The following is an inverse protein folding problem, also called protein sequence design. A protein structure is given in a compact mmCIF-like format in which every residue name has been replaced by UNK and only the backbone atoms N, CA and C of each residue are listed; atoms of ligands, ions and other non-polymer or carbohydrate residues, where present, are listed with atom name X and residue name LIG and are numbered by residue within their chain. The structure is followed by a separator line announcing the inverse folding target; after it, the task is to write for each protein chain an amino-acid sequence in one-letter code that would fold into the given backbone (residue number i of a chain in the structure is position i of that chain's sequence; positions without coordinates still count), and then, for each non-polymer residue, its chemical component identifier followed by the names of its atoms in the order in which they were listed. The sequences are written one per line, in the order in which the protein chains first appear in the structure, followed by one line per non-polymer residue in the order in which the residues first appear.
data_IF_749002012866
#
_entry.id   IF_749002012866
#
_cell.length_a   1.000
_cell.length_b   1.000
_cell.length_c   1.000
_cell.angle_alpha   90.00
_cell.angle_beta   90.00
_cell.angle_gamma   90.00
#
_symmetry.space_group_name_H-M   'P 1'
#
loop_
_entity.id
_entity.type
_entity.pdbx_description
1 polymer ?
#
# COMPACT_ATOMS: atom_id res chain seq x y z
N UNK A 1 19.30 10.55 13.23
CA UNK A 1 17.89 10.64 13.05
C UNK A 1 17.18 9.93 14.28
N UNK A 2 17.74 9.32 15.34
CA UNK A 2 17.45 7.98 15.57
C UNK A 2 16.69 7.13 16.78
N UNK A 3 15.77 8.70 17.45
CA UNK A 3 14.98 8.15 18.40
C UNK A 3 13.49 8.25 18.22
N UNK A 4 13.53 9.72 17.83
CA UNK A 4 11.88 10.34 17.51
C UNK A 4 10.75 9.31 16.40
N UNK A 5 11.69 8.43 15.54
CA UNK A 5 10.92 7.24 14.74
C UNK A 5 10.69 6.48 14.97
N UNK A 6 11.65 5.97 15.90
CA UNK A 6 11.28 4.71 16.87
C UNK A 6 9.97 4.52 17.45
N UNK A 7 9.69 5.35 18.11
CA UNK A 7 7.93 5.24 18.60
C UNK A 7 6.83 6.08 18.09
N UNK A 8 7.17 5.55 16.37
CA UNK A 8 5.86 5.20 15.65
C UNK A 8 6.28 4.03 14.99
N UNK A 9 7.18 3.60 14.48
CA UNK A 9 7.82 2.50 13.83
C UNK A 9 7.14 1.23 14.78
N UNK A 10 6.73 0.27 13.61
CA UNK A 10 6.43 -1.05 14.72
C UNK A 10 7.06 -2.12 13.16
N UNK A 11 7.35 -3.18 13.67
CA UNK A 11 7.57 -4.43 13.08
C UNK A 11 6.57 -5.45 13.28
N UNK A 12 5.74 -6.21 12.82
CA UNK A 12 4.76 -7.08 13.06
C UNK A 12 5.29 -8.26 13.29
N UNK A 13 5.04 -9.37 13.97
CA UNK A 13 5.30 -10.65 13.61
C UNK A 13 4.78 -11.29 12.46
N UNK A 14 4.21 -12.37 12.76
CA UNK A 14 3.65 -13.63 11.69
C UNK A 14 2.29 -12.76 10.97
N UNK A 15 1.67 -11.77 9.84
CA UNK A 15 0.60 -11.36 9.48
C UNK A 15 0.51 -12.06 8.23
N UNK A 16 -0.78 -11.97 7.60
CA UNK A 16 -0.98 -12.71 6.32
C UNK A 16 -1.46 -11.34 5.36
N UNK A 17 -0.74 -11.36 4.30
CA UNK A 17 -0.54 -10.41 3.56
C UNK A 17 -1.86 -10.20 2.25
N UNK A 18 -2.65 -8.94 2.11
CA UNK A 18 -3.56 -9.11 0.71
C UNK A 18 -3.53 -7.80 0.27
N UNK A 19 -4.25 -8.16 -1.05
CA UNK A 19 -3.94 -6.53 -1.71
C UNK A 19 -2.76 -6.22 -2.26
N UNK A 20 -1.74 -6.79 -2.53
CA UNK A 20 -0.36 -7.02 -2.52
C UNK A 20 -0.17 -6.48 -3.87
N UNK A 21 0.32 -4.62 -3.67
CA UNK A 21 1.30 -4.08 -4.48
C UNK A 21 2.78 -3.73 -4.65
N UNK A 22 3.04 -4.16 -3.91
CA UNK A 22 4.70 -4.01 -3.85
C UNK A 22 6.15 -3.90 -4.81
N UNK A 23 5.60 -4.59 -6.20
CA UNK A 23 6.34 -4.48 -7.39
C UNK A 23 5.83 -3.34 -8.26
N UNK A 24 4.68 -2.87 -7.93
CA UNK A 24 3.84 -1.79 -9.34
C UNK A 24 3.42 -1.05 -8.07
N UNK A 25 3.33 0.26 -8.28
CA UNK A 25 2.09 0.93 -7.47
C UNK A 25 1.24 0.87 -8.13
N UNK A 26 0.33 0.91 -7.32
CA UNK A 26 -1.35 0.97 -7.41
C UNK A 26 -2.34 2.20 -6.62
N UNK A 27 -3.31 2.60 -7.83
CA UNK A 27 -4.12 3.71 -7.20
C UNK A 27 -5.41 3.06 -7.11
N UNK A 28 -6.00 3.03 -5.39
CA UNK A 28 -6.68 2.57 -4.80
C UNK A 28 -8.23 3.15 -5.09
N UNK A 29 -8.41 4.33 -6.25
CA UNK A 29 -9.18 4.95 -6.50
C UNK A 29 -8.88 5.65 -7.91
N UNK A 30 -9.79 5.69 -9.25
CA UNK A 30 -9.67 6.76 -10.27
C UNK A 30 -9.41 7.93 -9.62
N UNK A 31 -8.02 8.55 -9.76
CA UNK A 31 -7.42 10.03 -9.91
C UNK A 31 -6.52 9.93 -8.39
N UNK A 32 -6.27 8.94 -7.52
CA UNK A 32 -5.52 9.41 -6.60
C UNK A 32 -4.06 8.44 -7.32
N UNK A 33 -2.53 9.47 -6.44
CA UNK A 33 -1.06 9.00 -6.62
C UNK A 33 -1.19 7.24 -6.49
N UNK A 34 -0.57 6.84 -7.56
CA UNK A 34 -0.34 5.58 -7.38
C UNK A 34 1.03 5.40 -6.55
N UNK A 35 1.02 3.92 -5.63
CA UNK A 35 1.28 3.98 -4.42
C UNK A 35 1.55 2.04 -4.33
N UNK A 36 2.55 2.16 -3.52
CA UNK A 36 3.35 0.61 -3.30
C UNK A 36 2.62 -0.03 -2.14
N UNK A 37 1.79 -0.38 -1.85
CA UNK A 37 1.16 -0.69 -1.10
C UNK A 37 0.33 -2.12 -0.35
N UNK A 38 0.10 -2.53 0.73
CA UNK A 38 -0.51 -3.95 0.84
C UNK A 38 -1.83 -3.65 1.76
N UNK A 39 -2.78 -4.76 2.05
CA UNK A 39 -3.17 -5.14 2.91
C UNK A 39 -2.73 -5.50 4.14
N UNK A 40 -2.21 -5.83 5.28
CA UNK A 40 -1.70 -6.62 6.07
C UNK A 40 -3.03 -6.66 6.98
N UNK A 41 -3.38 -8.24 7.67
CA UNK A 41 -4.10 -8.55 8.14
C UNK A 41 -3.25 -9.45 9.23
N UNK A 42 -3.31 -9.07 10.90
CA UNK A 42 -3.28 -9.14 12.16
C UNK A 42 -4.30 -10.03 12.75
N UNK A 43 -3.96 -11.31 13.23
CA UNK A 43 -4.73 -12.00 13.83
C UNK A 43 -4.73 -11.56 14.87
N UNK A 44 -6.50 -11.54 15.51
CA UNK A 44 -6.75 -11.05 16.72
C UNK A 44 -6.00 -11.35 18.05
N UNK A 45 -5.27 -12.28 17.74
CA UNK A 45 -4.24 -13.20 19.06
C UNK A 45 -3.01 -12.59 19.19
N UNK A 46 -2.81 -12.30 17.89
CA UNK A 46 -1.34 -11.39 18.33
C UNK A 46 -1.57 -9.71 19.31
N UNK A 47 -2.08 -10.09 20.04
CA UNK A 47 -1.98 -8.96 21.18
C UNK A 47 -1.32 -7.96 21.31
N UNK A 48 0.63 -9.08 20.81
CA UNK A 48 1.49 -7.71 21.25
C UNK A 48 2.33 -7.40 20.00
N UNK A 49 1.59 -7.60 18.77
CA UNK A 49 1.36 -6.56 17.83
C UNK A 49 0.47 -5.60 18.11
N UNK A 50 -0.74 -5.32 18.43
CA UNK A 50 -1.82 -4.85 18.35
C UNK A 50 -1.34 -3.95 19.68
N UNK A 51 -0.51 -3.89 20.61
CA UNK A 51 -0.69 -3.16 21.72
C UNK A 51 0.48 -2.18 21.32
N UNK A 52 1.95 -2.65 20.31
CA UNK A 52 2.57 -2.03 20.03
C UNK A 52 2.09 -1.11 18.60
N UNK A 53 1.20 -1.05 18.24
CA UNK A 53 0.43 -0.01 17.34
C UNK A 53 -0.31 0.46 17.62
N UNK A 54 -0.97 0.11 19.05
CA UNK A 54 -1.81 1.38 19.67
C UNK A 54 -0.58 2.38 19.93
N UNK A 55 0.17 2.12 20.84
CA UNK A 55 0.94 2.96 21.43
C UNK A 55 1.58 3.61 20.10
N UNK A 56 2.29 3.41 19.05
CA UNK A 56 2.58 3.91 17.73
C UNK A 56 1.98 4.66 17.23
N UNK A 57 0.59 4.38 17.49
CA UNK A 57 -1.02 5.52 17.44
C UNK A 57 -0.98 6.20 18.10
N UNK A 58 -0.92 6.08 18.92
CA UNK A 58 -1.18 6.97 20.18
C UNK A 58 0.43 8.31 20.01
N UNK A 59 1.50 7.84 20.20
CA UNK A 59 3.00 8.72 19.54
C UNK A 59 2.48 10.18 18.43
N UNK A 60 2.26 8.75 17.17
CA UNK A 60 1.54 9.62 16.07
C UNK A 60 0.15 10.67 16.11
N UNK A 61 -0.27 10.33 17.33
CA UNK A 61 -1.70 11.67 17.98
C UNK A 61 -0.67 12.38 18.38
N UNK A 62 0.29 12.76 19.24
CA UNK A 62 0.38 13.66 20.08
C UNK A 62 1.30 14.29 19.22
N UNK A 63 2.09 13.39 18.44
CA UNK A 63 2.98 14.36 16.82
C UNK A 63 2.22 15.46 16.47
N UNK A 64 0.58 14.91 15.73
CA UNK A 64 -0.52 15.50 15.44
C UNK A 64 -0.94 16.79 16.49
N UNK A 65 -1.24 16.83 17.74
CA UNK A 65 -1.29 17.81 18.45
C UNK A 65 -0.37 18.52 18.73
N UNK A 66 0.97 18.61 18.55
CA UNK A 66 2.19 19.05 19.21
C UNK A 66 2.45 19.95 17.25
N UNK A 67 1.72 19.69 16.35
CA UNK A 67 1.94 20.10 15.11
C UNK A 67 0.83 21.17 14.66
N UNK A 68 -0.60 21.34 15.55
CA UNK A 68 -1.39 21.94 15.62
C UNK A 68 -2.41 21.29 14.54
N UNK A 69 -2.53 20.22 14.64
CA UNK A 69 -3.57 19.66 13.42
C UNK A 69 -4.90 19.05 14.15
N UNK A 70 -4.81 18.78 15.41
CA UNK A 70 -6.11 18.24 16.33
C UNK A 70 -5.63 18.72 17.76
N UNK A 71 -6.93 19.14 18.26
CA UNK A 71 -6.72 18.75 20.14
C UNK A 71 -6.39 17.50 20.31
N UNK A 72 -6.00 17.66 21.53
CA UNK A 72 -5.76 16.36 22.63
C UNK A 72 -6.96 15.47 22.77
N UNK A 73 -8.17 16.01 22.56
CA UNK A 73 -9.75 15.58 22.89
C UNK A 73 -9.78 15.05 21.36
N UNK A 74 -9.50 15.21 20.41
CA UNK A 74 -9.56 15.04 19.35
C UNK A 74 -9.25 13.50 18.97
N UNK A 75 -10.62 12.53 18.13
CA UNK A 75 -10.53 11.45 17.11
C UNK A 75 -10.30 12.01 15.89
N UNK A 76 -9.00 11.99 15.56
CA UNK A 76 -8.50 11.49 14.27
C UNK A 76 -9.02 10.76 13.43
N UNK A 77 -8.70 10.49 12.10
CA UNK A 77 -9.00 8.68 11.56
C UNK A 77 -8.20 8.41 11.59
N UNK A 78 -8.02 6.55 11.75
CA UNK A 78 -6.94 5.45 12.06
C UNK A 78 -6.84 4.98 11.18
N UNK A 79 -5.29 4.12 10.29
CA UNK A 79 -5.79 3.55 9.97
C UNK A 79 -5.60 1.58 10.13
N UNK A 80 -6.33 1.85 11.28
CA UNK A 80 -6.85 0.51 11.53
C UNK A 80 -8.11 -0.05 12.07
N UNK A 81 -8.41 -1.03 11.24
CA UNK A 81 -10.34 -1.61 11.31
C UNK A 81 -10.27 -2.89 11.54
N UNK A 82 -11.57 -3.32 12.08
CA UNK A 82 -11.81 -4.49 12.60
C UNK A 82 -12.41 -5.10 11.51
N UNK A 83 -11.83 -6.16 10.73
CA UNK A 83 -12.26 -6.99 9.87
C UNK A 83 -13.30 -8.05 10.32
N UNK A 84 -13.81 -8.09 11.57
CA UNK A 84 -15.27 -8.89 11.53
C UNK A 84 -16.40 -7.91 11.27
N UNK A 85 -16.37 -6.49 11.23
CA UNK A 85 -17.00 -5.40 11.17
C UNK A 85 -16.87 -5.00 9.81
N UNK A 86 -17.10 -4.07 9.91
CA UNK A 86 -17.77 -3.50 8.46
C UNK A 86 -16.53 -1.86 8.08
N UNK A 87 -16.57 -1.98 6.95
CA UNK A 87 -15.95 -0.68 6.37
C UNK A 87 -16.18 0.15 6.74
N UNK A 88 -15.23 1.95 5.96
CA UNK A 88 -16.34 2.99 6.39
C UNK A 88 -17.07 3.55 5.62
N UNK A 89 -17.51 2.52 4.16
CA UNK A 89 -18.70 3.12 3.41
C UNK A 89 -19.57 1.99 3.37
N UNK A 90 -19.81 1.45 4.76
CA UNK A 90 -20.82 0.17 5.48
C UNK A 90 -20.77 -1.63 4.70
N UNK A 91 -19.62 -1.50 3.82
CA UNK A 91 -19.93 -2.57 3.33
C UNK A 91 -19.15 -3.81 4.70
N UNK A 92 -19.34 -5.32 4.35
CA UNK A 92 -18.57 -6.00 5.05
C UNK A 92 -16.93 -5.84 4.78
N UNK A 93 -16.14 -6.20 5.51
CA UNK A 93 -14.82 -6.55 4.93
C UNK A 93 -14.89 -8.39 4.56
N UNK A 94 -13.96 -8.89 4.03
CA UNK A 94 -13.83 -9.57 3.14
C UNK A 94 -13.99 -10.95 3.78
N UNK A 95 -13.74 -12.53 3.51
CA UNK A 95 -13.83 -13.63 4.55
C UNK A 95 -12.55 -13.38 5.34
N UNK A 96 -11.57 -13.05 4.34
CA UNK A 96 -9.80 -13.47 4.37
C UNK A 96 -9.96 -12.30 5.93
N UNK A 97 -10.88 -11.18 5.84
CA UNK A 97 -10.34 -10.22 7.43
C UNK A 97 -11.01 -10.96 8.51
N UNK A 98 -12.10 -11.73 8.42
CA UNK A 98 -12.41 -12.19 9.54
C UNK A 98 -11.21 -12.99 10.90
N UNK A 99 -11.31 -12.54 11.96
CA UNK A 99 -10.56 -12.84 13.44
C UNK A 99 -9.82 -12.14 12.99
N UNK A 100 -9.26 -10.99 12.04
CA UNK A 100 -8.14 -10.36 11.93
C UNK A 100 -8.47 -8.94 12.31
N UNK A 101 -7.17 -8.07 12.60
CA UNK A 101 -7.49 -6.49 12.69
C UNK A 101 -6.52 -5.78 10.79
N UNK A 102 -7.70 -5.09 10.59
CA UNK A 102 -6.99 -4.48 9.05
C UNK A 102 -6.55 -3.30 8.99
N UNK A 103 -5.29 -3.46 8.30
CA UNK A 103 -4.62 -2.40 8.41
C UNK A 103 -4.03 -2.06 6.89
N UNK A 104 -3.98 -0.37 6.13
CA UNK A 104 -3.78 -0.63 4.86
C UNK A 104 -2.43 0.45 4.84
N UNK A 105 -0.97 -0.38 4.41
CA UNK A 105 -0.59 0.48 4.73
C UNK A 105 0.43 0.92 3.42
N UNK A 106 1.07 2.31 3.30
CA UNK A 106 1.33 2.65 1.54
C UNK A 106 2.63 3.15 1.77
N UNK A 107 3.53 3.67 0.74
CA UNK A 107 4.64 4.23 0.16
C UNK A 107 4.79 4.91 -1.29
N UNK A 108 4.94 6.21 -1.61
CA UNK A 108 5.61 6.17 -2.70
C UNK A 108 6.85 5.57 -3.28
N UNK A 109 7.52 5.21 -2.59
CA UNK A 109 8.86 4.40 -3.16
C UNK A 109 8.98 2.96 -2.72
N UNK A 110 9.37 2.42 -3.43
CA UNK A 110 9.09 0.71 -3.69
C UNK A 110 9.95 0.70 -2.27
N UNK A 111 9.81 -0.43 -1.29
CA UNK A 111 10.26 -0.81 -0.24
C UNK A 111 11.04 -1.69 -0.36
N UNK A 112 12.12 -2.59 0.43
CA UNK A 112 12.81 -3.47 0.77
C UNK A 112 12.27 -4.69 0.85
N UNK A 113 11.83 -5.72 0.06
CA UNK A 113 11.10 -7.08 0.02
C UNK A 113 12.23 -8.25 0.46
N UNK A 114 12.13 -9.08 1.09
CA UNK A 114 13.26 -10.09 1.63
C UNK A 114 12.75 -11.13 1.87
N UNK A 115 13.72 -12.21 1.84
CA UNK A 115 13.20 -13.44 2.51
C UNK A 115 13.42 -13.59 3.76
N UNK A 116 13.21 -14.80 4.46
CA UNK A 116 13.62 -15.16 6.23
C UNK A 116 15.14 -14.95 6.21
N UNK A 117 16.07 -15.38 5.37
CA UNK A 117 17.47 -14.59 5.21
C UNK A 117 17.83 -13.51 5.07
N UNK A 118 17.13 -12.51 4.78
CA UNK A 118 16.92 -11.20 4.75
C UNK A 118 17.98 -10.97 2.63
N UNK A 119 17.99 -11.82 1.96
CA UNK A 119 18.39 -12.09 0.39
C UNK A 119 16.96 -11.05 -0.28
N UNK A 120 17.06 -10.17 -1.12
CA UNK A 120 16.22 -9.62 -1.87
C UNK A 120 14.90 -10.38 -2.70
N UNK A 121 14.02 -10.73 -2.51
CA UNK A 121 13.21 -11.12 -3.64
C UNK A 121 13.07 -10.05 -4.56
N UNK A 122 13.49 -10.63 -5.99
CA UNK A 122 13.03 -9.65 -7.04
C UNK A 122 11.64 -10.05 -7.79
N UNK A 123 11.30 -11.25 -7.53
CA UNK A 123 10.30 -12.41 -8.32
C UNK A 123 9.07 -12.01 -7.50
N UNK A 124 7.88 -11.39 -8.39
CA UNK A 124 6.65 -10.97 -7.88
C UNK A 124 5.72 -12.10 -7.94
N UNK A 125 6.22 -13.25 -8.14
CA UNK A 125 5.35 -14.76 -8.24
C UNK A 125 5.88 -15.22 -6.52
N UNK A 126 6.68 -15.05 -6.11
CA UNK A 126 7.00 -15.13 -4.82
C UNK A 126 6.32 -14.47 -3.24
N UNK A 127 5.80 -13.17 -3.45
CA UNK A 127 4.99 -12.55 -2.79
C UNK A 127 3.43 -12.12 -3.20
N UNK A 128 2.75 -12.96 -3.29
CA UNK A 128 1.62 -12.48 -3.55
C UNK A 128 0.73 -12.30 -2.51
N UNK A 129 -0.63 -11.65 -2.36
CA UNK A 129 -1.52 -11.63 -2.02
C UNK A 129 -2.18 -12.83 -1.17
N UNK A 130 -2.16 -13.45 0.43
CA UNK A 130 -1.77 -14.62 0.48
C UNK A 130 -0.89 -15.15 1.65
N UNK A 131 -0.32 -14.83 1.65
CA UNK A 131 1.51 -14.98 2.10
C UNK A 131 1.79 -14.81 3.74
N UNK A 132 1.80 -14.90 4.56
CA UNK A 132 2.88 -14.85 5.72
C UNK A 132 3.86 -14.36 5.64
N UNK A 133 4.13 -13.08 6.41
CA UNK A 133 5.41 -11.69 6.07
C UNK A 133 5.61 -11.37 7.47
N UNK A 134 6.40 -10.31 8.23
CA UNK A 134 6.51 -9.43 8.50
C UNK A 134 6.57 -8.08 8.05
N UNK A 135 6.33 -7.21 8.31
CA UNK A 135 5.66 -5.95 7.53
C UNK A 135 6.63 -4.49 8.89
N UNK A 136 7.29 -4.09 8.41
CA UNK A 136 8.06 -2.82 8.43
C UNK A 136 6.50 -1.60 8.93
N UNK A 137 5.75 -0.72 9.49
CA UNK A 137 4.85 0.16 9.23
C UNK A 137 5.68 1.06 10.05
N UNK A 138 5.24 2.75 9.60
CA UNK A 138 5.50 3.95 10.32
C UNK A 138 4.27 4.29 10.22
N UNK A 139 3.46 4.95 11.45
CA UNK A 139 2.60 5.68 11.80
C UNK A 139 3.17 7.20 12.23
N UNK A 140 1.99 7.84 11.14
CA UNK A 140 2.39 9.30 10.73
C UNK A 140 1.45 10.36 10.57
N UNK A 141 1.15 11.16 11.25
CA UNK A 141 0.28 11.98 11.72
C UNK A 141 -0.18 12.92 10.02
N UNK A 142 -1.63 13.42 9.66
CA UNK A 142 -1.59 13.93 8.13
C UNK A 142 -3.00 15.16 8.68
N UNK A 143 -2.57 16.19 7.69
CA UNK A 143 -3.57 17.25 7.69
C UNK A 143 -4.16 18.01 6.49
N UNK A 144 -3.81 16.96 5.41
CA UNK A 144 -3.95 17.43 3.75
C UNK A 144 -5.61 18.06 3.83
N UNK A 145 -6.26 17.01 2.92
CA UNK A 145 -7.92 16.82 2.32
C UNK A 145 -8.61 15.97 3.32
N UNK A 146 -7.98 15.62 4.83
CA UNK A 146 -8.60 15.25 5.70
C UNK A 146 -7.23 15.00 6.61
N UNK A 147 -7.65 14.99 8.19
CA UNK A 147 -7.15 15.01 9.12
C UNK A 147 -7.42 13.26 9.47
N UNK A 148 -5.75 12.66 9.68
CA UNK A 148 -5.75 11.57 10.29
C UNK A 148 -4.35 10.58 10.62
N UNK A 149 -3.99 9.81 11.18
CA UNK A 149 -2.91 8.70 11.18
C UNK A 149 -2.99 8.04 10.27
N UNK A 150 -1.99 7.81 8.92
CA UNK A 150 -1.61 6.43 8.50
C UNK A 150 -0.53 5.87 8.78
N UNK A 151 -0.96 4.88 8.00
CA UNK A 151 -0.09 3.45 7.56
C UNK A 151 1.31 3.82 6.49
N UNK A 152 2.57 4.32 7.38
CA UNK A 152 3.62 3.95 6.26
C UNK A 152 3.88 2.76 5.60
N UNK A 153 4.07 2.65 4.69
CA UNK A 153 4.59 0.77 4.48
C UNK A 153 6.31 1.21 4.66
N UNK A 154 7.25 0.12 5.39
CA UNK A 154 8.67 -0.04 5.05
C UNK A 154 8.58 -1.47 4.77
N UNK A 155 10.20 -1.61 4.90
CA UNK A 155 10.50 -3.09 4.64
C UNK A 155 9.49 -4.04 4.74
N UNK A 156 9.44 -5.09 3.95
CA UNK A 156 8.48 -6.16 3.85
C UNK A 156 9.31 -7.60 4.44
N UNK A 157 9.24 -8.65 4.94
CA UNK A 157 9.80 -9.83 5.06
C UNK A 157 9.03 -11.28 5.08
N UNK A 158 9.33 -12.30 3.82
CA UNK A 158 8.38 -13.08 3.31
C UNK A 158 8.54 -14.11 4.59
N UNK A 159 7.95 -14.77 5.05
CA UNK A 159 8.48 -15.81 6.61
C UNK A 159 7.45 -17.36 5.89
N UNK A 160 6.40 -17.61 5.05
CA UNK A 160 5.97 -18.68 4.57
C UNK A 160 5.10 -18.05 3.31
N UNK A 161 4.71 -19.24 2.52
CA UNK A 161 4.06 -19.17 1.73
C UNK A 161 2.28 -19.54 2.40
N UNK A 162 1.30 -19.58 1.43
CA UNK A 162 -0.37 -19.13 1.89
C UNK A 162 -1.07 -19.32 1.02
N UNK A 163 -2.48 -19.75 1.12
CA UNK A 163 -3.37 -19.89 0.16
C UNK A 163 -3.49 -18.48 -0.23
N UNK A 164 -3.11 -18.70 -1.73
CA UNK A 164 -4.02 -17.12 -2.26
C UNK A 164 -5.05 -16.47 -2.33
N UNK A 165 -4.78 -15.03 -1.73
CA UNK A 165 -5.98 -14.38 -1.86
C UNK A 165 -6.43 -13.41 -2.82
N UNK A 166 -7.30 -13.90 -4.01
CA UNK A 166 -7.99 -13.19 -4.81
C UNK A 166 -8.77 -13.46 -5.77
N UNK A 167 -9.37 -12.40 -6.28
CA UNK A 167 -10.56 -12.66 -7.39
C UNK A 167 -9.92 -13.39 -8.57
N UNK A 168 -8.96 -13.96 -8.81
CA UNK A 168 -8.46 -14.65 -10.24
C UNK A 168 -9.32 -16.22 -10.21
N UNK A 169 -10.39 -16.68 -10.52
CA UNK A 169 -10.67 -18.17 -10.53
C UNK A 169 -9.74 -18.58 -11.21
N UNK A 170 -8.73 -19.85 -10.23
CA UNK A 170 -8.09 -20.63 -10.41
C UNK A 170 -7.95 -21.87 -11.83
N UNK A 171 -6.62 -21.80 -12.69
CA UNK A 171 -6.89 -22.91 -14.07
C UNK A 171 -8.17 -24.08 -13.28
N UNK A 172 -8.20 -25.02 -12.19
CA UNK A 172 -8.65 -25.67 -12.38
C UNK A 172 -10.47 -25.57 -11.88
N UNK A 173 -10.34 -23.90 -11.58
CA UNK A 173 -12.15 -23.88 -12.11
C UNK A 173 -12.23 -23.44 -12.96
N UNK A 174 -11.53 -22.87 -13.73
CA UNK A 174 -12.11 -21.56 -15.23
C UNK A 174 -12.05 -23.02 -16.45
N UNK A 175 -11.25 -24.19 -16.54
CA UNK A 175 -11.18 -24.99 -17.30
C UNK A 175 -12.05 -25.82 -16.80
N UNK A 176 -11.78 -26.76 -15.70
CA UNK A 176 -12.64 -27.60 -15.49
C UNK A 176 -11.98 -28.92 -16.01
N UNK A 177 -11.02 -29.51 -15.05
CA UNK A 177 -9.88 -30.55 -15.18
C UNK A 177 -10.84 -31.78 -15.00
N UNK A 178 -11.68 -32.12 -16.16
CA UNK A 178 -11.82 -33.53 -16.01
C UNK A 178 -11.13 -34.77 -16.28
N UNK A 179 -11.22 -35.36 -15.28
CA UNK A 179 -10.22 -36.27 -15.04
C UNK A 179 -10.37 -37.56 -16.27
N UNK A 180 -10.44 -37.43 -17.42
CA UNK A 180 -10.20 -38.62 -18.14
C UNK A 180 -9.59 -39.70 -17.62
N UNK A 181 -10.64 -40.91 -17.65
CA UNK A 181 -10.29 -42.07 -17.08
C UNK A 181 -9.26 -42.82 -17.23
N UNK A 182 -7.72 -42.54 -16.78
CA UNK A 182 -7.17 -43.56 -16.92
C UNK A 182 -6.56 -44.73 -15.90
N UNK A 183 -6.94 -45.90 -16.58
CA UNK A 183 -6.29 -46.91 -15.77
C UNK A 183 -7.33 -48.41 -15.77
N UNK A 184 -6.80 -48.64 -17.36
CA UNK A 184 -7.38 -50.01 -17.82
C UNK A 184 -6.27 -50.73 -18.83
N UNK A 185 -4.75 -51.05 -18.13
CA UNK A 185 -3.72 -52.10 -18.93
C UNK A 185 -3.87 -53.14 -18.35
N UNK A 186 -4.55 -53.88 -19.94
CA UNK A 186 -4.35 -55.28 -20.04
C UNK A 186 -3.43 -55.81 -21.05
N UNK A 187 -2.89 -57.02 -20.78
CA UNK A 187 -1.91 -57.51 -21.89
C UNK A 187 -2.71 -58.14 -22.96
N UNK A 188 -1.96 -58.18 -23.90
CA UNK A 188 -2.19 -58.99 -25.52
C UNK A 188 -2.63 -60.49 -25.67
N UNK A 189 -3.18 -60.89 -27.03
CA UNK A 189 -2.85 -62.50 -27.20
C UNK A 189 -4.55 -62.02 -28.07
N UNK A 190 -3.77 -63.01 -29.24
CA UNK A 190 -5.08 -64.14 -29.84
C UNK A 190 -5.83 -63.12 -31.19
N UNK A 191 -5.11 -63.70 -32.59
CA UNK A 191 -5.81 -63.88 -33.81
C UNK A 191 -7.00 -64.56 -33.67
N UNK A 192 -7.85 -63.39 -34.92
CA UNK A 192 -8.68 -63.52 -35.86
C UNK A 192 -8.81 -62.85 -37.14
N UNK A 193 -10.13 -62.98 -38.28
CA UNK A 193 -9.93 -62.88 -39.10
C UNK A 193 -11.31 -63.03 -40.11
N UNK A 194 -11.87 -62.53 -41.13
CA UNK A 194 -11.95 -62.10 -42.38
C UNK A 194 -12.41 -61.40 -42.93
N UNK A 195 -12.84 -60.48 -44.05
CA UNK A 195 -12.31 -59.67 -44.70
C UNK A 195 -12.45 -58.19 -44.91
N UNK A 196 -11.85 -57.38 -45.88
CA UNK A 196 -12.16 -55.96 -45.79
C UNK A 196 -13.52 -55.66 -47.45
N UNK A 197 -12.90 -54.53 -47.54
CA UNK A 197 -13.69 -53.82 -49.00
C UNK A 197 -12.93 -52.59 -48.80
N UNK A 198 -12.56 -51.94 -50.24
CA UNK A 198 -11.94 -50.74 -50.51
C UNK A 198 -12.45 -49.95 -51.34
N UNK A 199 -12.67 -48.64 -51.14
CA UNK A 199 -12.77 -47.18 -51.46
C UNK A 199 -12.24 -46.17 -51.03
N UNK A 200 -11.77 -45.02 -51.64
CA UNK A 200 -11.08 -44.50 -52.97
C UNK A 200 -11.29 -42.95 -53.03
N UNK A 201 -10.34 -42.43 -53.32
CA UNK A 201 -10.23 -41.09 -54.19
C UNK A 201 -10.83 -40.89 -54.73
N UNK A 202 -11.00 -39.44 -55.24
CA UNK A 202 -10.85 -38.45 -56.24
C UNK A 202 -10.23 -37.06 -56.21
N UNK A 203 -9.76 -36.25 -56.83
CA UNK A 203 -9.22 -34.80 -56.84
C UNK A 203 -9.98 -34.11 -57.76
N UNK A 204 -9.37 -33.18 -57.95
CA UNK A 204 -9.50 -32.28 -59.06
C UNK A 204 -10.73 -31.21 -59.23
N UNK A 205 -9.99 -29.81 -59.24
CA UNK A 205 -11.70 -29.05 -59.81
C UNK A 205 -10.79 -27.52 -59.96
N UNK A 206 -11.30 -26.71 -60.65
CA UNK A 206 -10.81 -25.20 -60.66
C UNK A 206 -12.32 -23.98 -60.46
N UNK A 207 -11.63 -22.72 -60.28
CA UNK A 207 -13.03 -21.68 -60.31
C UNK A 207 -13.20 -21.53 -61.34
N UNK A 208 -14.61 -20.83 -61.72
CA UNK A 208 -14.45 -19.43 -62.71
C UNK A 208 -15.40 -18.33 -60.84
N UNK A 209 -15.77 -17.37 -61.65
CA UNK A 209 -16.20 -15.52 -60.89
C UNK A 209 -17.57 -15.41 -61.06
N UNK A 210 -17.93 -14.82 -60.23
CA UNK A 210 -18.89 -13.61 -60.52
C UNK A 210 -20.28 -13.52 -60.41
N UNK A 211 -20.91 -12.63 -59.71
CA UNK A 211 -20.59 -11.20 -59.21
C UNK A 211 -21.61 -10.62 -57.92
N UNK A 212 -21.10 -9.33 -57.36
CA UNK A 212 -21.89 -9.18 -56.23
C UNK A 212 -21.84 -7.35 -56.78
N UNK A 213 -23.40 -7.01 -56.05
CA UNK A 213 -24.20 -5.97 -56.16
C UNK A 213 -24.00 -5.20 -54.76
N UNK A 214 -23.88 -3.73 -54.91
CA UNK A 214 -23.84 -3.15 -53.69
C UNK A 214 -24.42 -1.90 -53.61
N UNK A 215 -24.67 -1.11 -52.51
CA UNK A 215 -24.93 0.25 -52.25
C UNK A 215 -24.38 1.07 -51.45
N UNK A 216 -24.57 2.44 -51.25
CA UNK A 216 -23.63 3.53 -50.58
C UNK A 216 -22.67 3.30 -49.78
N UNK A 217 -21.66 4.26 -50.20
CA UNK A 217 -21.63 5.74 -49.98
C UNK A 217 -22.08 6.48 -48.67
N UNK A 218 -21.53 7.48 -47.65
CA UNK A 218 -20.17 8.11 -48.16
C UNK A 218 -20.38 9.19 -46.79
N UNK A 219 -19.43 10.37 -46.65
CA UNK A 219 -17.77 10.36 -46.55
C UNK A 219 -17.28 10.24 -45.76
N UNK A 220 -16.21 10.42 -45.80
CA UNK A 220 -14.88 10.96 -44.50
C UNK A 220 -14.00 12.31 -44.82
N UNK A 221 -13.93 13.26 -44.15
CA UNK A 221 -13.10 14.18 -44.09
C UNK A 221 -11.64 14.21 -43.30
N UNK A 222 -11.10 15.18 -43.83
CA UNK A 222 -9.18 15.56 -44.57
C UNK A 222 -9.19 16.42 -44.36
N UNK A 223 -8.19 16.51 -43.09
CA UNK A 223 -7.28 17.79 -42.47
C UNK A 223 -5.69 16.85 -41.74
N UNK A 224 -4.59 17.09 -41.72
CA UNK A 224 -4.00 18.19 -42.93
C UNK A 224 -2.25 18.58 -42.25
N UNK A 225 -1.45 18.05 -42.90
CA UNK A 225 0.17 18.26 -42.58
C UNK A 225 0.58 19.84 -42.20
N UNK A 226 1.12 20.21 -41.95
CA UNK A 226 2.67 20.91 -42.68
C UNK A 226 3.94 20.29 -42.27
N UNK A 227 5.11 20.00 -43.41
CA UNK A 227 6.57 20.60 -43.47
C UNK A 227 7.62 20.52 -42.39
N UNK A 228 8.95 20.61 -43.19
CA UNK A 228 10.46 20.15 -42.17
C UNK A 228 10.98 21.28 -42.79
N UNK A 229 11.97 21.89 -41.78
CA UNK A 229 12.64 23.47 -41.87
C UNK A 229 13.65 22.76 -40.62
N UNK A 230 14.92 23.77 -41.18
CA UNK A 230 15.95 22.54 -41.07
C UNK A 230 17.38 23.25 -39.43
N UNK A 231 18.39 22.31 -39.29
CA UNK A 231 19.32 21.98 -38.48
C UNK A 231 20.04 23.35 -37.97
N UNK A 232 20.54 23.49 -36.62
CA UNK A 232 21.70 24.60 -35.70
C UNK A 232 21.39 24.62 -34.73
N UNK A 233 22.51 24.71 -33.42
CA UNK A 233 23.52 24.60 -33.48
C UNK A 233 24.86 25.56 -32.52
N UNK A 234 25.83 25.14 -31.74
CA UNK A 234 26.22 25.58 -30.67
C UNK A 234 25.72 25.91 -29.19
N UNK A 235 26.52 26.36 -28.28
CA UNK A 235 26.30 27.01 -27.22
C UNK A 235 26.00 26.80 -25.69
N UNK A 236 27.37 26.72 -24.97
CA UNK A 236 27.36 26.84 -23.94
C UNK A 236 26.79 28.11 -22.94
N UNK A 237 25.73 28.08 -21.66
CA UNK A 237 26.20 28.29 -20.51
C UNK A 237 24.55 28.69 -19.79
N UNK A 238 24.63 28.21 -18.39
CA UNK A 238 23.56 28.54 -17.50
C UNK A 238 23.46 30.26 -17.28
N UNK A 239 22.03 30.67 -17.07
CA UNK A 239 22.18 31.70 -16.60
C UNK A 239 22.56 32.85 -14.95
N UNK A 240 22.94 34.21 -15.62
CA UNK A 240 23.27 34.55 -13.98
C UNK A 240 22.51 34.82 -13.22
N UNK A 241 22.15 35.28 -11.85
CA UNK A 241 21.32 35.95 -11.32
C UNK A 241 22.15 37.07 -10.75
N UNK A 242 20.84 38.25 -10.99
CA UNK A 242 21.16 39.51 -11.24
C UNK A 242 21.32 40.16 -9.54
N UNK A 243 22.17 41.03 -9.04
CA UNK A 243 22.68 41.43 -7.60
C UNK A 243 21.50 42.09 -6.87
N UNK A 244 20.94 41.47 -5.94
CA UNK A 244 20.11 42.44 -4.75
C UNK A 244 20.58 43.27 -4.16
N UNK A 245 20.53 44.72 -4.59
CA UNK A 245 21.07 46.18 -3.63
C UNK A 245 20.46 45.48 -1.96
N UNK A 246 21.81 45.52 -1.11
CA UNK A 246 21.57 45.43 0.83
C UNK A 246 20.44 46.66 1.00
N UNK A 247 19.25 46.20 1.56
CA UNK A 247 18.70 46.82 2.68
C UNK A 247 19.09 46.84 3.65
N UNK A 248 18.94 47.70 5.21
CA UNK A 248 19.09 48.21 6.35
C UNK A 248 19.40 47.11 7.11
N UNK A 249 19.84 46.54 8.24
CA UNK A 249 19.63 45.75 9.34
C UNK A 249 18.94 46.71 9.91
N UNK A 250 17.86 45.95 10.10
CA UNK A 250 16.99 46.24 11.83
C UNK A 250 17.30 45.77 12.62
N UNK A 251 17.65 46.56 13.96
CA UNK A 251 17.79 45.81 15.09
C UNK A 251 17.15 45.08 15.37
N UNK A 252 17.43 43.93 16.10
CA UNK A 252 16.75 42.86 17.08
C UNK A 252 16.10 43.77 18.19
N UNK A 253 14.57 43.21 18.36
CA UNK A 253 14.26 43.65 19.33
C UNK A 253 14.04 42.65 20.54
N UNK A 254 14.71 42.74 21.66
CA UNK A 254 14.50 42.18 22.36
C UNK A 254 12.97 41.93 23.39
N UNK A 255 13.03 40.27 23.70
CA UNK A 255 11.60 40.22 24.08
C UNK A 255 11.28 40.44 25.22
N UNK A 256 10.29 40.61 26.01
CA UNK A 256 10.28 41.48 27.04
C UNK A 256 10.58 40.62 27.95
N UNK A 257 11.07 40.81 29.33
CA UNK A 257 12.16 40.29 30.21
C UNK A 257 9.85 39.92 31.15
N UNK A 258 10.02 38.65 31.55
CA UNK A 258 8.83 37.89 32.43
C UNK A 258 9.06 38.78 33.83
N UNK A 259 8.41 39.02 35.20
CA UNK A 259 8.57 39.53 36.24
C UNK A 259 8.36 37.79 37.17
N UNK A 260 9.49 37.52 38.16
CA UNK A 260 9.84 36.66 38.51
C UNK A 260 8.64 36.09 38.93
N UNK A 261 7.94 34.95 39.15
CA UNK A 261 6.76 34.67 39.44
C UNK A 261 6.79 34.35 41.22
N UNK A 262 6.16 34.94 41.83
CA UNK A 262 6.39 35.06 43.60
C UNK A 262 6.09 33.03 43.67
N UNK A 263 6.72 32.84 44.59
CA UNK A 263 6.31 31.32 44.66
C UNK A 263 5.13 31.42 45.88
N UNK A 264 3.76 30.65 45.42
CA UNK A 264 2.26 30.82 46.13
C UNK A 264 3.26 29.73 47.36
N UNK A 265 2.87 30.07 48.73
CA UNK A 265 2.50 29.05 49.63
C UNK A 265 1.88 27.38 49.37
N UNK A 266 2.80 27.02 49.50
CA UNK A 266 2.16 25.69 49.71
C UNK A 266 1.20 25.35 50.69
N UNK A 267 -0.17 24.94 50.61
CA UNK A 267 -1.18 24.52 51.70
C UNK A 267 -1.42 22.96 51.48
N UNK A 268 -1.59 22.69 52.92
CA UNK A 268 -1.81 20.89 53.43
C UNK A 268 -3.40 20.93 52.47
N UNK A 269 -3.64 19.86 51.59
CA UNK A 269 -4.59 20.04 51.11
C UNK A 269 -5.89 19.23 52.03
N UNK A 270 -5.49 18.37 53.07
CA UNK A 270 -6.63 17.82 54.46
C UNK A 270 -6.70 19.14 55.28
N UNK A 271 -5.55 19.96 55.58
CA UNK A 271 -5.88 20.90 56.97
C UNK A 271 -5.76 21.87 56.50
N UNK A 272 -5.69 22.68 55.64
CA UNK A 272 -6.03 24.03 54.98
C UNK A 272 -4.92 25.35 55.39
N UNK A 273 -3.75 24.62 55.90
CA UNK A 273 -3.03 25.45 56.27
C UNK A 273 -1.74 25.81 56.10
N UNK A 274 -0.73 27.01 55.81
CA UNK A 274 0.40 27.34 55.12
C UNK A 274 1.08 26.26 56.24
N UNK A 275 2.15 25.73 55.22
CA UNK A 275 3.65 25.08 56.40
C UNK A 275 4.85 26.54 56.24
N UNK A 276 3.97 26.81 57.94
CA UNK A 276 5.04 27.86 58.04
C UNK A 276 5.97 26.75 59.49
N UNK A 277 7.41 26.88 58.82
CA UNK A 277 8.08 25.91 59.38
C UNK A 277 9.64 25.85 59.43
N UNK A 278 10.35 27.35 59.63
CA UNK A 278 11.55 27.75 60.10
C UNK A 278 12.28 27.64 61.56
N UNK A 279 13.34 26.67 61.74
CA UNK A 279 13.41 26.20 62.77
C UNK A 279 14.96 27.49 62.51
N UNK A 280 14.92 28.37 63.35
CA UNK A 280 16.46 29.02 63.86
C UNK A 280 15.61 29.68 65.42
N UNK A 281 16.72 30.06 65.87
CA UNK A 281 17.78 29.58 66.39
C UNK A 281 19.14 30.14 66.94
N UNK A 282 18.23 30.04 69.14
CA UNK A 282 19.11 30.79 69.72
C UNK A 282 18.81 32.46 69.99
#
# INVERSE_FOLDING_TARGET
MTQQNQATSVTTDRVRLSFVHLFQPYASQPGDEPKYSTTILIPKSDVATMQRIQAATHAAHQKGVAKGYWTANSQPNVPIHDGDGVRPNGEPFGQECKGHWVLTAGSKQQQAIVDINMNPILNQSEIYSGVYARVNINFYEYSNRKKGIGAGLGPVQKLSDGEPLGGRVSAEQAFGGSPAPQGGYGQPGGFGQVPGQAFGQPSYGQAPTAPQQGFGQAPAQQYGQPATAPQQGFGQQPPAYPPQQGYGQQPMQQPPAYPPQQAQPQVDPITGKPFNGNVYGI
#
